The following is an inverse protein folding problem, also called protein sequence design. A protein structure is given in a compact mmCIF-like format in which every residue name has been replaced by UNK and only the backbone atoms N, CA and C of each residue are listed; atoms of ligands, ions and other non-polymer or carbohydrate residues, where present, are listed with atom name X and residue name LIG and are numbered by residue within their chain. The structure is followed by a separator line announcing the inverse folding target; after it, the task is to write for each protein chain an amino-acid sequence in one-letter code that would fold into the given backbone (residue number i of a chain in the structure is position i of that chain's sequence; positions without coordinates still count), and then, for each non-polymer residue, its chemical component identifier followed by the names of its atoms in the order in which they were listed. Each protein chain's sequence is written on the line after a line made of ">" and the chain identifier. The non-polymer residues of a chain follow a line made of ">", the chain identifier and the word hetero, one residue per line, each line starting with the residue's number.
data_IF_503242550348
#
_entry.id   IF_503242550348
#
_cell.length_a   1.000
_cell.length_b   1.000
_cell.length_c   1.000
_cell.angle_alpha   90.00
_cell.angle_beta   90.00
_cell.angle_gamma   90.00
#
_symmetry.space_group_name_H-M   'P 1'
#
loop_
_entity.id
_entity.type
_entity.pdbx_description
1 polymer ?
#
# COMPACT_ATOMS: atom_id res chain seq x y z
N UNK A 1 10.86 15.33 -5.09
CA UNK A 1 11.92 14.97 -5.36
C UNK A 1 11.87 13.00 -5.83
N UNK A 2 12.58 12.71 -7.15
CA UNK A 2 12.11 11.06 -7.07
C UNK A 2 13.70 10.11 -7.32
N UNK A 3 14.27 9.59 -6.73
CA UNK A 3 15.19 8.36 -6.56
C UNK A 3 14.66 7.24 -7.62
N UNK A 4 15.68 7.21 -8.75
CA UNK A 4 15.38 6.65 -9.86
C UNK A 4 16.89 5.71 -10.06
N UNK A 5 17.07 4.49 -10.17
CA UNK A 5 17.87 3.27 -10.83
C UNK A 5 18.79 3.94 -11.73
N UNK A 6 17.44 4.09 -12.93
CA UNK A 6 17.98 4.52 -14.28
C UNK A 6 17.30 5.80 -14.69
N UNK A 7 17.32 6.86 -15.40
CA UNK A 7 17.02 8.12 -16.04
C UNK A 7 15.61 7.74 -16.67
N UNK A 8 14.73 8.53 -16.25
CA UNK A 8 13.07 7.92 -16.75
C UNK A 8 13.22 8.60 -18.22
N UNK A 9 13.87 9.12 -18.86
CA UNK A 9 13.86 9.97 -19.94
C UNK A 9 14.79 9.76 -21.02
N UNK A 10 16.04 8.60 -20.89
CA UNK A 10 16.89 7.75 -21.67
C UNK A 10 15.89 6.28 -22.15
N UNK A 11 16.44 6.24 -23.22
CA UNK A 11 15.89 4.57 -24.10
C UNK A 11 16.63 3.90 -23.46
N UNK A 12 16.31 2.55 -22.49
CA UNK A 12 16.68 2.00 -21.56
C UNK A 12 16.09 0.35 -22.13
N UNK A 13 16.41 -0.51 -22.98
CA UNK A 13 15.56 -1.58 -23.73
C UNK A 13 16.02 -3.08 -23.21
N UNK A 14 16.85 -2.90 -21.86
CA UNK A 14 17.30 -3.50 -21.18
C UNK A 14 16.19 -3.73 -20.05
N UNK A 15 15.28 -2.74 -19.32
CA UNK A 15 14.19 -2.88 -18.90
C UNK A 15 13.25 -3.33 -19.38
N UNK A 16 12.70 -4.59 -18.36
CA UNK A 16 11.53 -5.36 -18.54
C UNK A 16 10.22 -4.91 -17.51
N UNK A 17 11.12 -4.35 -16.22
CA UNK A 17 10.06 -4.33 -15.16
C UNK A 17 10.59 -2.99 -14.37
N UNK A 18 9.32 -2.74 -13.70
CA UNK A 18 9.68 -1.41 -13.06
C UNK A 18 8.94 -2.00 -11.25
N UNK A 19 9.69 -0.94 -10.47
CA UNK A 19 9.10 -1.01 -8.87
C UNK A 19 9.00 0.41 -8.73
N UNK A 20 7.99 0.58 -8.45
CA UNK A 20 7.40 1.96 -7.64
C UNK A 20 7.26 1.64 -6.19
N UNK A 21 8.39 2.10 -5.56
CA UNK A 21 8.19 2.15 -3.88
C UNK A 21 7.99 3.17 -3.25
N UNK A 22 6.79 3.17 -2.68
CA UNK A 22 6.52 4.35 -1.58
C UNK A 22 6.65 4.48 -0.04
N UNK A 23 7.61 5.15 0.64
CA UNK A 23 8.25 5.60 1.23
C UNK A 23 6.55 5.20 2.84
N UNK A 24 7.15 5.29 3.93
CA UNK A 24 6.60 4.87 5.19
C UNK A 24 6.59 6.47 6.10
N UNK A 25 5.77 6.54 6.66
CA UNK A 25 5.50 8.07 7.60
C UNK A 25 6.24 8.46 7.36
N UNK A 26 7.66 8.57 7.95
CA UNK A 26 9.17 8.82 7.80
C UNK A 26 9.29 9.93 6.65
N UNK A 27 8.84 9.70 5.43
CA UNK A 27 9.37 10.11 4.39
C UNK A 27 10.57 10.20 4.07
N UNK A 28 11.75 8.90 4.04
CA UNK A 28 13.23 8.52 3.85
C UNK A 28 12.48 7.72 2.58
N UNK A 29 12.46 8.41 1.45
CA UNK A 29 12.33 7.51 0.28
C UNK A 29 13.65 7.45 -0.22
N UNK A 30 15.03 7.73 0.34
CA UNK A 30 15.98 7.31 0.11
C UNK A 30 16.48 5.89 0.82
N UNK A 31 15.96 5.50 2.21
CA UNK A 31 16.04 4.57 2.66
C UNK A 31 14.80 3.45 1.45
N UNK A 32 13.92 3.85 1.50
CA UNK A 32 13.56 3.04 0.52
C UNK A 32 13.54 2.70 -0.61
N UNK A 33 14.11 3.48 -1.75
CA UNK A 33 14.68 3.08 -2.11
C UNK A 33 16.54 1.98 -2.29
N UNK A 34 17.08 2.03 -1.09
CA UNK A 34 17.95 1.18 -0.63
C UNK A 34 17.56 0.22 -0.71
N UNK A 35 16.41 -0.31 0.23
CA UNK A 35 16.12 -1.22 0.65
C UNK A 35 15.49 -2.27 -0.78
N UNK A 36 14.68 -0.83 -1.44
CA UNK A 36 14.55 -2.04 -2.79
C UNK A 36 15.14 -2.56 -3.46
N UNK A 37 16.47 -1.59 -3.48
CA UNK A 37 17.77 -2.06 -4.02
C UNK A 37 18.60 -3.18 -3.80
N UNK A 38 18.59 -3.01 -2.75
CA UNK A 38 18.80 -4.65 -1.91
C UNK A 38 18.06 -5.63 -2.12
N UNK A 39 16.74 -5.78 -1.90
CA UNK A 39 15.58 -6.83 -2.64
C UNK A 39 15.96 -6.76 -4.30
N UNK A 40 16.29 -6.10 -4.80
CA UNK A 40 16.84 -6.67 -6.41
C UNK A 40 18.01 -7.54 -6.67
N UNK A 41 19.13 -6.90 -5.64
CA UNK A 41 20.36 -7.49 -6.04
C UNK A 41 19.98 -9.17 -5.45
N UNK A 42 19.48 -9.18 -4.62
CA UNK A 42 18.97 -10.30 -3.51
C UNK A 42 18.40 -11.31 -4.25
N UNK A 43 17.06 -10.80 -5.47
CA UNK A 43 16.52 -11.21 -6.26
C UNK A 43 17.13 -11.65 -7.30
N UNK A 44 18.47 -11.52 -7.81
CA UNK A 44 19.41 -10.97 -9.43
C UNK A 44 18.22 -10.19 -9.99
N UNK A 45 17.97 -9.07 -9.56
CA UNK A 45 16.85 -8.66 -11.01
C UNK A 45 17.15 -7.16 -10.92
N UNK A 46 18.41 -6.60 -10.63
CA UNK A 46 18.48 -5.36 -11.55
C UNK A 46 19.11 -5.07 -12.26
N UNK A 47 19.45 -6.31 -13.33
CA UNK A 47 19.86 -5.54 -14.51
C UNK A 47 18.78 -5.57 -15.81
N UNK A 48 17.54 -6.07 -15.05
CA UNK A 48 16.47 -5.48 -15.90
C UNK A 48 14.88 -5.13 -15.19
N UNK A 49 15.54 -4.16 -14.61
CA UNK A 49 14.37 -4.17 -13.26
C UNK A 49 14.72 -2.46 -13.15
N UNK A 50 14.11 -1.20 -13.63
CA UNK A 50 13.99 0.10 -13.09
C UNK A 50 13.23 0.17 -11.37
N UNK A 51 13.85 0.33 -10.47
CA UNK A 51 13.78 0.78 -9.00
C UNK A 51 13.46 2.53 -8.87
N UNK A 52 12.21 2.51 -8.58
CA UNK A 52 11.74 4.22 -8.48
C UNK A 52 11.25 4.15 -6.96
N UNK A 53 11.63 5.55 -6.23
CA UNK A 53 11.50 5.84 -4.61
C UNK A 53 10.57 7.46 -4.77
N UNK A 54 9.73 8.24 -5.19
CA UNK A 54 9.12 9.12 -5.11
C UNK A 54 8.75 9.88 -3.31
N UNK A 55 9.34 10.39 -3.25
CA UNK A 55 9.18 11.32 -1.88
C UNK A 55 8.18 12.10 -1.95
N UNK A 56 7.74 12.10 -1.02
CA UNK A 56 5.83 13.05 -0.66
C UNK A 56 6.81 13.70 0.32
N UNK A 57 7.09 14.97 -0.03
CA UNK A 57 7.63 15.99 1.40
C UNK A 57 5.81 16.69 1.90
N UNK A 58 6.17 16.64 3.06
CA UNK A 58 4.75 17.14 3.91
C UNK A 58 5.15 17.65 5.20
N UNK A 59 4.21 18.05 6.47
CA UNK A 59 4.52 18.68 7.30
C UNK A 59 5.79 19.42 7.60
N UNK A 60 6.98 18.89 8.65
CA UNK A 60 7.83 20.18 8.85
C UNK A 60 9.08 19.53 8.19
N UNK A 61 9.13 18.59 6.87
CA UNK A 61 9.67 18.61 6.04
C UNK A 61 10.50 19.79 5.55
N UNK A 62 11.72 20.20 5.13
CA UNK A 62 12.42 21.16 4.78
C UNK A 62 12.12 21.03 2.94
N UNK A 63 11.09 21.51 2.45
CA UNK A 63 11.08 21.28 1.02
C UNK A 63 12.21 22.05 0.05
N UNK A 64 12.55 21.53 -0.51
CA UNK A 64 13.25 22.21 -2.10
C UNK A 64 12.29 23.08 -2.83
N UNK A 65 13.21 24.37 -3.55
CA UNK A 65 12.48 25.51 -4.24
C UNK A 65 11.41 24.62 -5.31
N UNK A 66 11.85 23.71 -5.72
CA UNK A 66 10.88 22.89 -6.93
C UNK A 66 10.42 21.33 -6.62
N UNK A 67 10.01 21.34 -5.28
CA UNK A 67 9.69 20.08 -4.59
C UNK A 67 8.03 20.24 -4.11
N UNK A 68 7.09 19.83 -4.73
CA UNK A 68 5.33 20.00 -4.27
C UNK A 68 5.45 19.02 -3.14
N UNK A 69 4.84 20.24 -2.13
CA UNK A 69 4.51 19.84 -0.46
C UNK A 69 3.31 19.07 -0.85
N UNK A 70 3.22 18.09 0.22
CA UNK A 70 1.43 17.52 0.32
C UNK A 70 0.78 17.78 1.70
N UNK A 71 -0.62 17.99 1.88
CA UNK A 71 -1.28 18.17 2.98
C UNK A 71 -0.92 17.02 4.26
N UNK A 72 -0.63 17.10 5.43
CA UNK A 72 -0.73 16.06 6.71
C UNK A 72 -2.39 15.57 6.31
N UNK A 73 -2.44 14.76 7.80
CA UNK A 73 -4.11 14.37 8.33
C UNK A 73 -4.66 13.32 7.24
N UNK A 74 -6.26 13.18 7.13
CA UNK A 74 -7.08 12.47 6.71
C UNK A 74 -6.95 12.54 4.66
N UNK A 75 -6.68 14.19 4.48
CA UNK A 75 -6.55 14.53 2.79
C UNK A 75 -4.71 14.22 2.62
N UNK A 76 -4.16 13.34 3.18
CA UNK A 76 -2.48 13.57 3.00
C UNK A 76 -2.19 13.22 1.32
N UNK A 77 -1.09 13.26 1.56
CA UNK A 77 0.01 12.01 0.50
C UNK A 77 -0.63 10.82 0.00
N UNK A 78 -1.24 10.07 1.87
CA UNK A 78 -1.45 8.85 1.85
C UNK A 78 -2.56 8.39 1.35
N UNK A 79 -3.06 9.58 0.54
CA UNK A 79 -4.87 9.13 0.41
C UNK A 79 -5.19 10.53 -0.93
N UNK A 80 -4.08 10.58 -1.93
CA UNK A 80 -4.67 11.19 -2.80
C UNK A 80 -4.79 12.53 -2.60
N UNK A 81 -4.28 13.12 -1.76
CA UNK A 81 -4.51 14.68 -1.17
C UNK A 81 -3.60 15.68 -2.10
N UNK A 82 -5.02 16.80 -2.31
CA UNK A 82 -4.33 17.87 -3.49
C UNK A 82 -2.96 18.41 -2.59
N UNK A 83 -1.88 18.78 -3.59
CA UNK A 83 -1.10 19.69 -2.99
C UNK A 83 -1.77 20.91 -2.99
N UNK A 84 -1.10 21.74 -1.45
CA UNK A 84 -0.96 23.33 -1.21
C UNK A 84 -0.48 24.40 -2.02
N UNK A 85 0.57 23.41 -2.28
CA UNK A 85 1.34 24.51 -3.88
C UNK A 85 1.00 24.10 -4.84
N UNK A 86 0.18 23.18 -5.28
CA UNK A 86 -0.41 23.13 -6.70
C UNK A 86 -1.36 22.49 -6.82
N UNK A 87 -2.42 23.04 -6.43
CA UNK A 87 -3.95 22.66 -6.29
C UNK A 87 -4.89 21.77 -7.42
N UNK A 88 -3.83 21.71 -8.22
CA UNK A 88 -4.09 20.95 -9.35
C UNK A 88 -3.65 19.82 -9.63
N UNK A 89 -2.37 19.31 -8.49
CA UNK A 89 -1.89 17.74 -8.59
C UNK A 89 -2.28 17.32 -7.25
N UNK A 90 -2.49 16.18 -7.36
CA UNK A 90 -2.82 15.28 -6.15
C UNK A 90 -1.37 14.75 -6.15
N UNK A 91 -1.04 13.63 -5.06
CA UNK A 91 -0.22 12.77 -4.81
C UNK A 91 -0.03 11.06 -5.51
N UNK A 92 -1.68 11.46 -5.86
CA UNK A 92 -2.04 9.88 -6.75
C UNK A 92 -1.49 10.16 -8.37
N UNK A 93 -1.98 11.44 -8.57
CA UNK A 93 -1.43 11.84 -10.33
C UNK A 93 -0.20 11.69 -10.63
N UNK A 94 0.89 12.57 -9.51
CA UNK A 94 2.19 12.09 -9.39
C UNK A 94 2.89 10.65 -9.65
N UNK A 95 2.30 9.84 -9.24
CA UNK A 95 2.42 8.00 -9.67
C UNK A 95 2.28 7.58 -11.17
N UNK A 96 0.78 8.34 -11.27
CA UNK A 96 -0.14 8.22 -12.44
C UNK A 96 1.14 8.85 -14.09
N UNK A 97 1.70 10.00 -13.46
CA UNK A 97 2.72 10.23 -14.26
C UNK A 97 4.02 9.03 -14.02
N UNK A 98 4.59 8.84 -12.92
CA UNK A 98 5.56 7.74 -13.40
C UNK A 98 5.30 6.35 -13.98
N UNK A 99 3.75 6.37 -13.68
CA UNK A 99 3.57 5.41 -14.38
C UNK A 99 3.35 5.15 -15.90
N UNK A 100 2.62 6.58 -16.32
CA UNK A 100 2.45 7.32 -18.04
C UNK A 100 4.45 7.08 -18.43
N UNK A 101 5.35 7.53 -18.14
CA UNK A 101 6.81 7.67 -17.96
C UNK A 101 7.02 6.19 -18.65
N UNK A 102 6.94 5.37 -17.44
CA UNK A 102 7.34 4.09 -17.75
C UNK A 102 6.38 3.38 -18.55
N UNK A 103 5.45 3.49 -19.10
CA UNK A 103 4.54 2.49 -19.98
C UNK A 103 4.53 3.49 -22.01
N UNK A 104 6.21 4.54 -21.50
CA UNK A 104 6.28 5.02 -22.80
C UNK A 104 7.25 4.09 -23.67
N UNK A 105 6.92 3.50 -24.57
CA UNK A 105 7.67 2.37 -25.18
C UNK A 105 8.83 3.30 -26.15
N UNK A 106 8.90 4.30 -26.62
CA UNK A 106 9.72 5.04 -27.28
C UNK A 106 11.37 4.96 -25.78
N UNK A 107 10.75 5.15 -24.32
CA UNK A 107 11.90 5.29 -23.99
C UNK A 107 11.77 3.64 -23.12
N UNK A 108 10.93 2.91 -22.68
CA UNK A 108 11.15 1.90 -22.15
C UNK A 108 10.75 0.29 -23.19
N UNK A 109 11.08 0.45 -24.24
CA UNK A 109 10.38 -0.91 -25.50
C UNK A 109 10.50 -2.27 -24.69
N UNK A 110 11.00 -2.48 -23.97
CA UNK A 110 10.81 -4.06 -23.36
C UNK A 110 9.76 -4.11 -22.11
N UNK A 111 9.59 -2.75 -20.89
CA UNK A 111 9.13 -3.11 -20.10
C UNK A 111 7.43 -3.31 -20.25
N UNK A 112 7.46 -4.14 -19.19
CA UNK A 112 5.80 -5.18 -19.89
C UNK A 112 5.09 -5.28 -18.29
N UNK A 113 6.19 -5.09 -17.23
CA UNK A 113 5.47 -5.17 -15.89
C UNK A 113 5.86 -4.18 -14.77
N UNK A 114 4.67 -3.57 -14.04
CA UNK A 114 5.02 -2.52 -13.01
C UNK A 114 4.20 -3.13 -11.81
N UNK A 115 5.18 -2.69 -11.15
CA UNK A 115 4.43 -2.99 -9.65
C UNK A 115 4.87 -2.08 -8.61
N UNK A 116 3.61 -1.76 -8.25
CA UNK A 116 3.33 -0.30 -6.93
C UNK A 116 3.25 -0.97 -5.17
N UNK A 117 4.38 -0.45 -4.87
CA UNK A 117 4.43 -0.91 -3.19
C UNK A 117 4.04 0.29 -2.18
N UNK A 118 4.15 -0.37 -0.98
CA UNK A 118 4.46 0.78 -0.18
C UNK A 118 4.60 0.00 1.10
N UNK A 119 5.28 0.36 2.10
CA UNK A 119 5.33 0.04 3.86
C UNK A 119 4.50 0.35 4.47
N UNK A 120 4.06 0.65 5.67
CA UNK A 120 3.53 0.77 6.61
C UNK A 120 2.62 2.38 5.76
N UNK A 121 2.90 4.06 6.17
CA UNK A 121 2.23 4.75 5.19
C UNK A 121 1.84 4.54 4.02
N UNK A 122 3.04 4.34 3.39
CA UNK A 122 3.44 3.80 1.69
C UNK A 122 2.52 2.63 1.27
N UNK A 123 2.09 1.77 2.37
CA UNK A 123 0.97 0.71 2.04
C UNK A 123 -0.37 0.84 2.37
N UNK A 124 -0.63 2.08 3.42
CA UNK A 124 -2.04 3.06 2.88
C UNK A 124 -2.03 3.60 1.88
N UNK A 125 -0.76 4.27 1.30
CA UNK A 125 -0.93 5.04 -0.04
C UNK A 125 -1.35 3.79 -1.19
N UNK A 126 -0.63 2.58 -1.36
CA UNK A 126 -0.79 1.69 -2.29
C UNK A 126 -2.35 0.88 -2.16
N UNK A 127 -2.79 0.68 -1.24
CA UNK A 127 -3.86 0.16 -1.04
C UNK A 127 -5.05 1.37 -1.71
N UNK A 128 -5.18 2.60 -1.10
CA UNK A 128 -5.96 3.89 -1.69
C UNK A 128 -5.74 3.71 -3.52
N UNK A 129 -4.30 3.93 -3.39
CA UNK A 129 -4.23 3.63 -5.21
C UNK A 129 -4.55 2.98 -6.31
N UNK A 130 -4.35 1.72 -5.52
CA UNK A 130 -5.32 0.50 -6.30
C UNK A 130 -6.45 0.52 -6.28
N UNK A 131 -7.39 0.90 -5.83
CA UNK A 131 -8.53 1.49 -6.19
C UNK A 131 -9.51 2.52 -6.52
N UNK A 132 -7.92 3.45 -6.92
CA UNK A 132 -8.59 4.77 -7.39
C UNK A 132 -7.73 4.93 -8.51
N UNK A 133 -6.64 4.92 -8.98
CA UNK A 133 -5.82 5.21 -9.92
C UNK A 133 -6.63 5.13 -11.53
N UNK A 134 -6.01 6.22 -12.14
CA UNK A 134 -6.64 6.13 -13.60
C UNK A 134 -5.71 5.78 -14.63
N UNK A 135 -4.32 5.25 -14.38
CA UNK A 135 -3.49 4.50 -15.43
C UNK A 135 -3.65 2.99 -15.43
N UNK A 136 -4.37 1.76 -14.49
CA UNK A 136 -4.42 0.98 -14.24
C UNK A 136 -4.13 -0.06 -15.94
N UNK A 137 -5.21 0.64 -16.77
CA UNK A 137 -4.84 -0.19 -17.69
C UNK A 137 -4.48 0.63 -19.02
N UNK A 138 -3.48 1.42 -19.14
CA UNK A 138 -2.01 1.57 -19.73
C UNK A 138 -1.61 0.48 -20.85
N UNK A 139 -2.09 0.39 -21.81
CA UNK A 139 -1.56 -0.11 -22.89
C UNK A 139 0.00 -0.66 -22.73
N UNK A 140 0.18 -1.67 -22.93
CA UNK A 140 1.51 -2.11 -23.12
C UNK A 140 2.02 -2.97 -22.02
N UNK A 141 1.93 -2.42 -20.91
CA UNK A 141 1.97 -2.84 -19.67
C UNK A 141 0.82 -3.44 -18.48
N UNK A 142 1.53 -4.41 -17.91
CA UNK A 142 0.72 -5.14 -16.76
C UNK A 142 0.97 -4.20 -15.13
N UNK A 143 -0.07 -3.81 -14.52
CA UNK A 143 0.16 -3.28 -13.24
C UNK A 143 -0.08 -3.98 -12.10
N UNK A 144 0.58 -4.48 -11.10
CA UNK A 144 0.37 -5.27 -10.33
C UNK A 144 0.45 -4.20 -8.47
N UNK A 145 -0.21 -4.48 -7.58
CA UNK A 145 -0.18 -3.73 -6.52
C UNK A 145 0.05 -4.41 -5.47
N UNK A 146 1.29 -4.70 -4.46
CA UNK A 146 1.98 -5.02 -3.15
C UNK A 146 1.42 -4.12 -1.59
N UNK A 147 0.69 -4.25 -1.27
CA UNK A 147 0.35 -3.42 0.44
C UNK A 147 1.18 -4.11 1.61
N UNK A 148 2.12 -3.95 2.16
CA UNK A 148 3.03 -3.75 2.47
C UNK A 148 2.72 -3.22 4.26
N UNK A 149 2.74 -3.83 5.13
CA UNK A 149 1.70 -4.28 6.76
C UNK A 149 1.13 -2.56 6.98
N UNK A 150 0.15 -2.11 6.10
CA UNK A 150 -0.32 -0.43 6.38
C UNK A 150 -0.97 -0.27 7.69
N UNK A 151 -1.06 0.77 8.18
CA UNK A 151 -1.56 0.85 9.43
C UNK A 151 -2.98 1.19 9.67
N UNK A 152 -3.66 1.03 8.49
CA UNK A 152 -5.38 1.07 8.20
C UNK A 152 -5.44 1.30 6.61
N UNK A 153 -6.80 0.55 6.10
CA UNK A 153 -7.43 0.05 4.89
C UNK A 153 -8.26 0.92 4.45
N UNK A 154 -8.21 1.46 3.41
CA UNK A 154 -9.76 2.16 3.18
C UNK A 154 -10.91 0.75 2.69
N UNK A 155 -11.53 0.36 3.31
CA UNK A 155 -12.77 -0.74 3.28
C UNK A 155 -13.71 0.26 2.47
N UNK A 156 -14.63 -0.45 1.26
CA UNK A 156 -15.28 -0.61 0.23
C UNK A 156 -16.20 -0.58 0.89
N UNK A 157 -16.88 -0.81 1.99
CA UNK A 157 -18.01 -1.02 2.53
C UNK A 157 -18.01 -0.50 3.93
N UNK A 158 -19.24 0.07 4.88
CA UNK A 158 -20.06 -0.13 6.20
C UNK A 158 -19.01 -1.00 7.18
N UNK A 159 -18.84 -2.51 6.58
CA UNK A 159 -19.03 -3.79 7.33
C UNK A 159 -17.30 -3.64 8.12
N UNK A 160 -17.15 -3.74 9.56
CA UNK A 160 -15.82 -3.84 9.36
C UNK A 160 -15.42 -5.83 10.31
N UNK A 161 -14.70 -6.28 10.79
CA UNK A 161 -13.97 -7.06 11.64
C UNK A 161 -14.85 -7.43 12.89
N UNK A 162 -15.63 -8.33 12.96
CA UNK A 162 -15.68 -8.66 14.53
C UNK A 162 -15.28 -9.95 15.08
N UNK A 163 -14.68 -10.06 15.90
CA UNK A 163 -14.03 -11.44 16.56
C UNK A 163 -15.52 -12.10 17.05
N UNK A 164 -15.20 -13.60 16.67
CA UNK A 164 -16.53 -14.40 16.83
C UNK A 164 -15.98 -14.75 18.38
N UNK A 165 -17.21 -15.34 19.15
CA UNK A 165 -16.58 -15.84 20.38
C UNK A 165 -16.14 -14.74 20.99
N UNK A 166 -15.12 -15.13 21.88
CA UNK A 166 -14.94 -14.68 23.33
C UNK A 166 -13.59 -14.38 23.00
N UNK A 167 -13.06 -13.98 21.95
CA UNK A 167 -11.66 -14.01 21.66
C UNK A 167 -12.10 -12.21 21.62
N UNK A 168 -10.85 -12.42 22.75
CA UNK A 168 -10.35 -10.58 22.37
C UNK A 168 -9.25 -10.64 21.43
N UNK A 169 -9.58 -9.85 20.47
CA UNK A 169 -8.54 -9.35 19.46
C UNK A 169 -7.38 -8.90 19.65
N UNK A 170 -7.45 -7.92 21.13
CA UNK A 170 -5.82 -8.35 21.53
C UNK A 170 -5.18 -9.58 21.99
N UNK A 171 -5.52 -10.66 22.33
CA UNK A 171 -4.96 -11.61 22.91
C UNK A 171 -4.96 -12.71 21.47
N UNK A 172 -6.29 -12.79 20.46
CA UNK A 172 -5.99 -13.64 19.02
C UNK A 172 -4.82 -13.20 18.39
N UNK A 173 -4.06 -12.06 18.29
CA UNK A 173 -2.80 -11.75 17.54
C UNK A 173 -1.22 -12.31 18.94
N UNK A 174 -1.63 -12.03 19.82
CA UNK A 174 -0.66 -13.19 20.46
C UNK A 174 -0.85 -14.29 20.36
N UNK A 175 -1.61 -14.94 20.56
CA UNK A 175 -1.94 -16.02 19.94
C UNK A 175 -1.05 -16.60 18.40
N UNK A 176 -1.36 -15.72 17.47
CA UNK A 176 -0.83 -16.08 16.28
C UNK A 176 0.65 -16.09 16.34
N UNK A 177 1.33 -15.43 17.54
CA UNK A 177 2.71 -15.73 18.12
C UNK A 177 2.73 -17.10 18.42
N UNK A 178 2.01 -18.12 18.49
CA UNK A 178 2.76 -19.56 18.82
C UNK A 178 3.85 -19.87 18.48
N UNK A 179 5.13 -20.34 19.45
CA UNK A 179 6.32 -20.45 18.88
C UNK A 179 6.71 -21.25 17.83
N UNK A 180 5.96 -21.83 17.00
CA UNK A 180 6.15 -21.95 15.87
C UNK A 180 5.82 -21.06 14.25
N UNK A 181 5.36 -19.53 14.93
CA UNK A 181 4.15 -18.77 14.01
C UNK A 181 3.18 -19.38 13.36
N UNK A 182 2.77 -20.29 13.66
CA UNK A 182 1.59 -21.20 13.39
C UNK A 182 0.47 -20.37 12.98
N UNK A 183 -0.39 -19.31 12.35
CA UNK A 183 -1.64 -18.69 11.73
C UNK A 183 -2.45 -19.46 13.21
N UNK A 184 -2.85 -18.70 14.07
CA UNK A 184 -3.93 -18.78 14.48
C UNK A 184 -5.64 -18.13 13.60
N UNK A 185 -6.31 -19.08 13.49
CA UNK A 185 -7.32 -18.83 12.10
C UNK A 185 -8.18 -18.04 13.35
N UNK A 186 -8.23 -16.81 13.26
CA UNK A 186 -9.34 -15.67 14.11
C UNK A 186 -10.31 -15.88 12.74
N UNK A 187 -11.70 -16.44 13.44
CA UNK A 187 -12.45 -16.44 12.70
C UNK A 187 -13.39 -14.86 12.93
N UNK A 188 -13.93 -14.13 12.03
CA UNK A 188 -14.19 -12.91 11.98
C UNK A 188 -15.60 -12.84 10.99
N UNK A 189 -16.64 -12.64 11.64
CA UNK A 189 -17.68 -11.94 11.25
C UNK A 189 -17.52 -10.39 10.85
N UNK A 190 -18.47 -10.57 9.82
CA UNK A 190 -18.26 -8.75 9.27
C UNK A 190 -19.82 -7.84 9.38
N UNK A 191 -19.76 -6.62 9.86
CA UNK A 191 -20.86 -5.94 10.05
C UNK A 191 -20.42 -4.21 10.61
N UNK A 192 -21.42 -3.71 10.91
CA UNK A 192 -20.63 -2.09 11.36
C UNK A 192 -20.06 -2.06 12.47
N UNK A 193 -19.34 -1.07 12.30
CA UNK A 193 -18.28 -1.12 14.09
C UNK A 193 -19.24 -0.13 15.06
N UNK A 194 -18.95 -0.14 15.93
CA UNK A 194 -19.67 0.57 17.04
C UNK A 194 -19.44 2.08 17.18
N UNK A 195 -20.33 2.62 16.52
CA UNK A 195 -20.47 4.11 16.14
C UNK A 195 -20.24 4.72 17.32
N UNK A 196 -20.61 4.32 18.53
CA UNK A 196 -20.54 4.99 19.65
C UNK A 196 -18.61 5.03 20.02
N UNK A 197 -18.03 3.97 19.75
CA UNK A 197 -16.26 4.01 19.72
C UNK A 197 -15.89 4.46 18.52
N UNK A 198 -16.27 4.72 17.00
CA UNK A 198 -15.64 4.91 16.02
C UNK A 198 -16.78 5.68 15.03
N UNK A 199 -17.05 6.76 15.38
CA UNK A 199 -17.90 7.42 15.25
C UNK A 199 -17.99 7.69 13.11
N UNK A 200 -16.62 7.93 12.83
CA UNK A 200 -16.13 8.41 11.59
C UNK A 200 -15.70 6.86 10.92
N UNK A 201 -15.67 5.89 11.48
CA UNK A 201 -14.78 4.55 10.47
C UNK A 201 -15.17 4.11 9.52
N UNK A 202 -16.31 4.59 8.73
CA UNK A 202 -16.38 4.74 7.19
C UNK A 202 -15.85 5.94 6.33
N UNK A 203 -15.65 6.76 7.45
CA UNK A 203 -14.89 8.08 6.56
C UNK A 203 -13.58 7.97 5.26
N UNK A 204 -13.72 8.42 4.71
CA UNK A 204 -12.50 8.37 3.80
C UNK A 204 -11.21 9.18 4.50
N UNK A 205 -10.11 8.56 4.96
CA UNK A 205 -9.66 7.04 4.14
C UNK A 205 -9.64 5.74 4.54
N UNK A 206 -10.14 5.87 5.81
CA UNK A 206 -10.15 5.21 6.28
C UNK A 206 -11.69 3.81 5.74
N UNK A 207 -12.58 4.53 5.24
CA UNK A 207 -13.54 3.88 4.54
C UNK A 207 -14.44 4.83 3.34
N UNK A 208 -15.03 4.36 2.64
CA UNK A 208 -15.59 5.58 1.11
C UNK A 208 -16.67 6.77 2.06
N UNK A 209 -17.10 6.92 2.90
CA UNK A 209 -17.97 8.07 2.86
C UNK A 209 -17.09 9.27 2.90
N UNK A 210 -17.45 10.14 2.12
CA UNK A 210 -17.27 11.85 1.54
C UNK A 210 -15.74 11.22 1.23
N UNK A 211 -15.50 10.26 0.19
CA UNK A 211 -14.47 10.24 -1.00
C UNK A 211 -13.66 11.83 -1.53
N UNK A 212 -12.76 11.93 -1.32
CA UNK A 212 -12.10 13.61 -1.62
C UNK A 212 -10.69 13.00 -2.19
N UNK A 213 -10.06 14.34 -2.97
CA UNK A 213 -9.15 14.34 -3.43
C UNK A 213 -8.81 14.02 -4.78
N UNK A 214 -7.99 13.02 -5.16
CA UNK A 214 -7.86 12.75 -6.46
C UNK A 214 -9.08 11.52 -6.79
N UNK A 215 -9.99 10.75 -5.91
CA UNK A 215 -10.60 10.22 -6.36
C UNK A 215 -12.09 10.88 -6.06
N UNK A 216 -12.28 12.08 -5.68
CA UNK A 216 -13.25 13.05 -5.27
C UNK A 216 -14.32 12.62 -6.59
N UNK A 217 -15.84 12.14 -6.86
CA UNK A 217 -16.23 12.61 -8.07
C UNK A 217 -16.31 10.90 -8.08
N UNK A 218 -15.25 9.96 -8.07
CA UNK A 218 -15.60 8.55 -8.31
C UNK A 218 -16.79 7.46 -7.87
N UNK A 219 -17.67 6.56 -7.82
CA UNK A 219 -18.73 6.11 -7.57
C UNK A 219 -18.19 5.11 -6.41
N UNK A 220 -18.73 4.87 -5.65
CA UNK A 220 -18.60 2.99 -4.52
C UNK A 220 -18.67 2.57 -5.30
N UNK A 221 -19.42 2.14 -6.00
CA UNK A 221 -19.44 0.90 -6.95
C UNK A 221 -18.23 0.47 -7.88
N UNK A 222 -17.68 1.87 -8.64
CA UNK A 222 -16.39 2.15 -9.19
C UNK A 222 -15.19 1.55 -8.33
N UNK A 223 -14.65 2.14 -7.30
CA UNK A 223 -14.39 1.90 -6.40
C UNK A 223 -14.11 0.51 -5.50
N UNK A 224 -15.09 -0.34 -5.48
CA UNK A 224 -15.31 -1.97 -5.17
C UNK A 224 -14.53 -2.43 -6.48
N UNK A 225 -15.45 -2.49 -7.55
CA UNK A 225 -14.66 -3.19 -8.64
C UNK A 225 -13.30 -2.85 -9.16
N UNK A 226 -12.65 -1.62 -8.86
CA UNK A 226 -11.36 -1.87 -9.32
C UNK A 226 -10.40 -2.34 -8.23
N UNK A 227 -10.88 -2.54 -6.91
CA UNK A 227 -10.33 -2.95 -5.86
C UNK A 227 -10.52 -4.77 -6.25
N UNK A 228 -11.25 -5.12 -6.18
CA UNK A 228 -11.65 -6.37 -6.20
C UNK A 228 -10.77 -6.76 -7.67
N UNK A 229 -10.92 -6.39 -9.10
CA UNK A 229 -10.47 -6.15 -9.83
C UNK A 229 -8.52 -6.56 -10.40
N UNK A 230 -7.97 -5.71 -9.39
CA UNK A 230 -6.56 -5.63 -9.33
C UNK A 230 -6.06 -6.61 -8.87
N UNK A 231 -4.99 -7.25 -9.45
CA UNK A 231 -4.34 -8.13 -9.25
C UNK A 231 -3.37 -7.54 -7.88
N UNK A 232 -3.78 -7.45 -5.88
CA UNK A 232 -3.28 -7.14 -5.39
C UNK A 232 -2.69 -8.18 -4.20
N UNK A 233 -1.39 -8.34 -3.98
CA UNK A 233 -0.58 -8.88 -2.94
C UNK A 233 -0.17 -8.34 -1.39
N UNK A 234 -1.03 -8.68 -0.61
CA UNK A 234 -0.87 -8.24 1.04
C UNK A 234 0.41 -8.73 1.27
N UNK A 235 1.43 -7.99 1.94
CA UNK A 235 2.61 -8.38 2.75
C UNK A 235 2.29 -8.34 4.31
N UNK A 236 2.33 -9.37 5.03
CA UNK A 236 1.96 -8.92 6.41
C UNK A 236 3.21 -9.77 7.12
N UNK A 237 3.41 -9.05 8.13
CA UNK A 237 5.27 -9.40 9.00
C UNK A 237 4.34 -10.24 10.08
N UNK A 238 4.69 -11.28 10.16
CA UNK A 238 4.44 -12.38 11.31
C UNK A 238 4.52 -11.80 12.77
N UNK A 239 5.57 -11.18 12.88
CA UNK A 239 5.43 -10.36 14.35
C UNK A 239 5.07 -8.55 14.48
N UNK A 240 4.51 -8.23 12.91
CA UNK A 240 3.92 -6.80 13.38
C UNK A 240 2.78 -7.17 14.16
N UNK A 241 2.66 -7.21 15.21
CA UNK A 241 1.29 -7.17 16.23
C UNK A 241 1.90 -6.52 17.25
N UNK A 242 2.97 -5.48 17.42
CA UNK A 242 3.07 -4.46 18.34
C UNK A 242 2.89 -2.96 17.94
N UNK A 243 2.24 -2.03 18.68
CA UNK A 243 2.24 -0.74 18.39
C UNK A 243 3.27 0.21 18.21
N UNK A 244 4.13 -0.57 17.30
CA UNK A 244 5.40 0.30 17.06
C UNK A 244 5.67 0.88 15.56
N UNK A 245 6.16 1.80 15.51
CA UNK A 245 6.38 2.86 13.97
C UNK A 245 5.56 3.61 13.61
N UNK A 246 4.78 4.36 14.27
CA UNK A 246 3.86 5.13 14.22
C UNK A 246 2.40 4.13 13.78
N UNK A 247 2.18 3.37 14.65
CA UNK A 247 0.77 2.71 14.52
C UNK A 247 -0.10 4.20 14.55
N UNK A 248 -1.17 3.31 13.86
CA UNK A 248 -2.62 4.09 13.67
C UNK A 248 -3.52 3.45 15.20
N UNK A 249 -3.41 4.43 15.80
CA UNK A 249 -4.40 3.79 17.18
C UNK A 249 -5.45 4.52 17.29
N UNK A 250 -6.05 5.30 16.38
CA UNK A 250 -7.36 6.07 16.04
C UNK A 250 -8.44 5.15 15.91
N UNK A 251 -9.89 5.79 16.40
CA UNK A 251 -10.87 4.93 16.27
C UNK A 251 -11.47 4.14 15.08
N UNK A 252 -11.20 4.87 14.29
CA UNK A 252 -11.16 4.10 12.60
C UNK A 252 -10.56 3.05 12.29
N UNK A 253 -8.89 3.34 12.60
CA UNK A 253 -8.06 2.47 12.86
C UNK A 253 -8.41 0.86 13.82
N UNK A 254 -8.79 1.58 14.56
CA UNK A 254 -9.19 0.28 15.69
C UNK A 254 -10.06 -0.38 15.45
N UNK A 255 -11.23 -0.04 14.76
CA UNK A 255 -12.37 -0.44 14.58
C UNK A 255 -11.90 -2.02 12.80
N UNK A 256 -10.47 -2.07 12.40
CA UNK A 256 -10.18 -2.47 11.62
C UNK A 256 -9.40 -3.53 12.15
N UNK A 257 -8.96 -3.67 13.68
CA UNK A 257 -8.21 -4.62 14.03
C UNK A 257 -7.37 -4.10 15.40
N UNK A 258 -6.48 -4.64 15.96
CA UNK A 258 -6.56 -4.21 17.04
C UNK A 258 -4.93 -3.93 16.65
N UNK A 259 -4.32 -4.72 15.78
CA UNK A 259 -2.42 -5.17 15.18
C UNK A 259 -2.75 -4.47 13.57
N UNK A 260 -1.58 -3.97 12.98
CA UNK A 260 -1.65 -4.34 11.59
C UNK A 260 -1.90 -5.28 10.99
N UNK A 261 -1.21 -6.83 11.36
CA UNK A 261 -1.64 -7.57 11.02
C UNK A 261 -2.71 -8.14 11.01
N UNK A 262 -3.21 -8.25 12.33
CA UNK A 262 -4.89 -8.63 12.25
C UNK A 262 -5.74 -7.75 11.27
N UNK A 263 -5.56 -6.54 10.97
CA UNK A 263 -6.02 -5.28 9.90
C UNK A 263 -5.73 -5.97 8.66
N UNK A 264 -4.61 -6.37 8.29
CA UNK A 264 -4.00 -7.03 7.33
C UNK A 264 -4.65 -8.12 6.55
N UNK A 265 -5.12 -9.71 7.49
CA UNK A 265 -5.76 -10.32 7.42
C UNK A 265 -7.17 -10.48 7.23
N UNK A 266 -7.53 -9.63 8.02
CA UNK A 266 -9.45 -9.47 7.81
C UNK A 266 -9.65 -8.73 7.21
N UNK A 267 -8.66 -8.09 6.23
CA UNK A 267 -9.33 -7.03 4.84
C UNK A 267 -9.04 -7.63 4.10
N UNK A 268 -7.96 -9.10 3.96
CA UNK A 268 -7.65 -9.91 2.92
C UNK A 268 -8.74 -11.12 2.69
N UNK A 269 -9.18 -11.11 4.07
CA UNK A 269 -9.68 -12.47 4.19
C UNK A 269 -11.79 -11.60 3.55
N UNK A 270 -11.91 -10.61 3.63
CA UNK A 270 -13.09 -9.59 3.61
C UNK A 270 -13.27 -9.53 2.25
N UNK A 271 -12.15 -9.10 1.45
CA UNK A 271 -11.95 -8.53 -0.15
C UNK A 271 -12.54 -10.10 -0.84
N UNK A 272 -11.77 -10.89 -0.30
CA UNK A 272 -11.94 -12.10 -1.14
C UNK A 272 -13.13 -13.15 -0.91
N UNK A 273 -13.51 -13.55 0.37
CA UNK A 273 -14.78 -13.99 0.84
C UNK A 273 -15.75 -13.62 0.99
N UNK A 274 -16.25 -11.82 0.76
CA UNK A 274 -17.34 -11.23 0.69
C UNK A 274 -17.37 -10.48 -0.44
N UNK A 275 -16.42 -10.42 -1.33
CA UNK A 275 -16.45 -9.83 -2.75
C UNK A 275 -16.07 -10.27 -3.72
N UNK A 276 -14.99 -11.04 -3.51
CA UNK A 276 -15.09 -12.29 -4.50
C UNK A 276 -13.55 -11.85 -5.51
N UNK A 277 -13.06 -10.96 -4.70
CA UNK A 277 -11.44 -10.84 -5.26
C UNK A 277 -10.75 -12.03 -5.09
N UNK A 278 -9.90 -12.07 -6.03
CA UNK A 278 -8.62 -12.84 -6.41
C UNK A 278 -7.25 -12.67 -5.99
N UNK A 279 -6.96 -12.06 -4.47
CA UNK A 279 -6.04 -11.22 -4.36
C UNK A 279 -5.20 -12.28 -3.07
N UNK A 280 -3.55 -11.96 -3.14
CA UNK A 280 -3.01 -13.34 -2.41
C UNK A 280 -2.90 -12.25 -1.29
N UNK A 281 -2.31 -13.13 -0.27
CA UNK A 281 -1.43 -12.61 0.78
C UNK A 281 -0.09 -13.62 1.40
N UNK A 282 0.95 -12.29 1.68
CA UNK A 282 2.42 -13.66 2.38
C UNK A 282 2.00 -12.86 3.76
N UNK A 283 2.39 -13.93 4.92
CA UNK A 283 2.74 -14.10 5.68
C UNK A 283 4.43 -13.77 5.91
N UNK A 284 5.40 -13.09 5.98
CA UNK A 284 6.77 -12.78 5.76
C UNK A 284 7.02 -13.39 7.49
N UNK A 285 8.18 -14.53 7.04
CA UNK A 285 8.28 -14.97 8.82
C UNK A 285 9.52 -14.46 9.28
N UNK A 286 8.72 -14.00 10.91
CA UNK A 286 9.85 -13.29 11.59
C UNK A 286 9.89 -11.46 11.51
N UNK A 287 9.26 -11.18 10.28
CA UNK A 287 8.99 -10.12 10.15
C UNK A 287 8.14 -9.37 10.89
N UNK A 288 8.46 -8.10 11.65
CA UNK A 288 7.64 -6.98 12.49
C UNK A 288 7.50 -5.90 11.41
N UNK A 289 7.54 -4.45 12.05
CA UNK A 289 7.01 -3.07 11.46
C UNK A 289 8.58 -3.00 10.75
N UNK A 290 9.28 -3.64 10.18
CA UNK A 290 10.41 -3.05 9.54
C UNK A 290 10.68 -3.44 7.96
N UNK A 291 10.32 -2.87 6.80
CA UNK A 291 10.92 -2.50 5.83
C UNK A 291 11.37 -3.35 5.36
N UNK A 292 12.47 -3.21 5.55
CA UNK A 292 13.96 -4.02 5.06
C UNK A 292 13.70 -5.69 5.41
N UNK A 293 13.89 -5.93 6.31
CA UNK A 293 13.27 -7.41 6.74
C UNK A 293 12.00 -7.80 5.56
N UNK A 294 10.71 -7.61 5.46
CA UNK A 294 9.75 -7.55 4.89
C UNK A 294 9.96 -7.90 2.97
N UNK A 295 10.89 -6.82 2.51
CA UNK A 295 11.07 -6.58 1.14
C UNK A 295 12.60 -7.71 0.82
N UNK A 296 12.98 -7.88 1.78
CA UNK A 296 14.47 -8.73 1.28
C UNK A 296 14.03 -9.89 1.69
N UNK A 297 12.99 -10.30 1.98
CA UNK A 297 12.70 -12.02 2.30
C UNK A 297 12.36 -12.32 1.31
N UNK A 298 12.97 -13.78 0.70
CA UNK A 298 12.97 -14.22 -0.72
C UNK A 298 11.59 -15.00 -1.28
N UNK A 299 10.65 -15.05 -0.43
CA UNK A 299 9.18 -15.56 -0.83
C UNK A 299 8.52 -14.60 -1.20
N UNK A 300 9.14 -12.63 -0.97
CA UNK A 300 8.38 -12.16 -1.39
C UNK A 300 8.93 -11.19 -2.91
N UNK A 301 10.26 -11.66 -3.24
CA UNK A 301 11.06 -11.57 -4.51
C UNK A 301 10.07 -12.00 -5.76
N UNK A 302 9.10 -13.33 -6.06
CA UNK A 302 8.10 -13.52 -6.79
C UNK A 302 6.82 -12.32 -7.17
N UNK A 303 7.07 -11.63 -6.20
CA UNK A 303 5.95 -10.50 -5.84
C UNK A 303 6.21 -9.41 -6.24
N UNK A 304 7.30 -8.81 -6.18
CA UNK A 304 7.93 -7.71 -6.43
C UNK A 304 9.05 -7.47 -7.65
N UNK A 305 9.23 -8.48 -8.04
CA UNK A 305 9.75 -8.39 -9.12
C UNK A 305 9.02 -10.15 -10.01
N UNK A 306 8.08 -9.56 -10.52
CA UNK A 306 7.45 -10.81 -11.76
C UNK A 306 8.08 -11.12 -12.87
N UNK A 307 8.52 -12.25 -12.96
CA UNK A 307 8.83 -12.86 -14.82
C UNK A 307 7.97 -11.96 -15.55
#
# INVERSE_FOLDING_TARGET
>A
MVYASYPLDVRNPAITRALVMVHGAGRNADHYFETSTAAGFLAGALGNTIIIAPRFTAGRDTAKANEVVWPEGANSWRSGGMSPTNPTLSSFDFVDEIVRKLADKKTFPSLAKIVITGHSAGGQFATRYEMTNKVHDTPGVSISYVVANPSSYAWPVAARPLPVGNADPATADKEALGPNGTKVNVNFTYGPADSAKAPRYNRWPAGLDSVSGYAAGMSLDQLERQLVARPTTYLLGQVDVLPLGGFDSSPNAMAQGPTRRARGEAFFKFVNDSLGAKHNAIIVPECGHNDRCVYTTDIVFPVIFPE
#
